data_IF_522227289311
#
_entry.id   IF_522227289311
#
_cell.length_a   1.000
_cell.length_b   1.000
_cell.length_c   1.000
_cell.angle_alpha   90.00
_cell.angle_beta   90.00
_cell.angle_gamma   90.00
#
_symmetry.space_group_name_H-M   'P 1'
#
loop_
_entity.id
_entity.type
_entity.pdbx_description
1 polymer ?
#
# COMPACT_ATOMS: atom_id res chain seq x y z
N UNK A 1 5.72 22.64 -11.51
CA UNK A 1 4.62 22.40 -10.49
C UNK A 1 3.85 21.28 -10.75
N UNK A 2 3.44 21.06 -9.92
CA UNK A 2 3.34 19.15 -9.60
C UNK A 2 3.77 18.30 -9.71
N UNK A 3 4.73 18.24 -8.70
CA UNK A 3 5.43 16.85 -8.23
C UNK A 3 4.15 15.78 -7.46
N UNK A 4 3.50 15.34 -8.77
CA UNK A 4 2.41 13.86 -8.21
C UNK A 4 3.63 13.18 -8.30
N UNK A 5 3.61 12.94 -6.73
CA UNK A 5 4.17 11.75 -6.37
C UNK A 5 3.34 10.23 -5.43
N UNK A 6 3.07 9.80 -7.17
CA UNK A 6 2.41 8.89 -7.47
C UNK A 6 3.54 7.60 -7.22
N UNK A 7 3.59 7.57 -5.53
CA UNK A 7 4.70 6.63 -5.45
C UNK A 7 3.83 5.15 -6.03
N UNK A 8 4.24 4.80 -6.65
CA UNK A 8 3.79 3.50 -7.58
C UNK A 8 4.14 2.41 -6.26
N UNK A 9 3.28 1.94 -6.04
CA UNK A 9 2.75 0.63 -5.20
C UNK A 9 4.01 -0.27 -5.51
N UNK A 10 4.62 -0.93 -4.54
CA UNK A 10 5.52 -2.19 -4.71
C UNK A 10 5.26 -3.03 -4.16
N UNK A 11 6.11 -3.97 -4.38
CA UNK A 11 6.21 -5.37 -3.74
C UNK A 11 6.98 -5.13 -1.97
N UNK A 12 6.47 -5.32 -1.25
CA UNK A 12 7.20 -5.23 0.21
C UNK A 12 6.05 -3.79 1.28
N UNK A 13 5.39 -3.22 0.29
CA UNK A 13 4.68 -1.83 0.34
C UNK A 13 3.53 -2.66 1.29
N UNK A 14 3.01 -2.20 2.51
CA UNK A 14 1.92 -2.06 3.27
C UNK A 14 0.57 -1.36 2.76
N UNK A 15 -0.21 -1.73 2.60
CA UNK A 15 -1.37 -1.13 2.00
C UNK A 15 -2.58 -1.74 2.44
N UNK A 16 -3.59 -0.83 2.33
CA UNK A 16 -4.88 -0.83 2.63
C UNK A 16 -6.28 -0.89 1.74
N UNK A 17 -7.41 -1.24 1.66
CA UNK A 17 -8.34 -1.15 0.57
C UNK A 17 -8.46 0.36 0.72
N UNK A 18 -8.62 1.49 -0.08
CA UNK A 18 -9.47 2.31 0.10
C UNK A 18 -10.89 2.04 0.63
N UNK A 19 -11.71 1.28 0.27
CA UNK A 19 -13.25 1.19 1.06
C UNK A 19 -13.09 1.15 2.47
N UNK A 20 -11.58 0.95 2.85
CA UNK A 20 -11.13 0.51 4.18
C UNK A 20 -11.37 -0.79 4.15
N UNK A 21 -10.26 -1.52 5.06
CA UNK A 21 -9.85 -3.24 5.64
C UNK A 21 -8.59 -3.45 6.02
N UNK A 22 -8.20 -4.45 6.40
CA UNK A 22 -6.99 -5.16 7.17
C UNK A 22 -5.94 -4.41 6.14
N UNK A 23 -4.85 -4.02 6.88
CA UNK A 23 -3.41 -3.61 6.62
C UNK A 23 -2.79 -5.09 5.46
N UNK A 24 -2.20 -5.03 4.55
CA UNK A 24 -2.21 -5.84 3.37
C UNK A 24 -0.66 -5.53 3.14
N UNK A 25 0.37 -6.87 3.06
CA UNK A 25 1.57 -6.24 2.50
C UNK A 25 1.60 -6.53 0.63
N UNK A 26 2.02 -6.15 -0.18
CA UNK A 26 1.92 -6.39 -1.55
C UNK A 26 2.89 -7.68 -1.70
N UNK A 27 2.91 -8.81 -1.92
CA UNK A 27 3.76 -9.77 -2.59
C UNK A 27 4.61 -9.03 -3.80
N UNK A 28 3.66 -9.05 -4.64
CA UNK A 28 4.32 -8.94 -6.13
C UNK A 28 3.25 -8.21 -7.01
N UNK A 29 3.26 -7.41 -7.79
CA UNK A 29 2.70 -6.43 -8.77
C UNK A 29 3.07 -7.11 -10.10
N UNK A 30 1.27 -7.23 -11.05
CA UNK A 30 1.19 -7.59 -12.27
C UNK A 30 0.61 -6.51 -13.20
N UNK A 31 1.08 -5.73 -14.10
CA UNK A 31 0.53 -5.01 -14.73
C UNK A 31 -0.13 -3.56 -13.12
N UNK A 32 -1.73 -3.71 -13.32
CA UNK A 32 -2.30 -2.85 -12.54
C UNK A 32 -3.18 -3.76 -11.48
N UNK A 33 -2.62 -4.45 -11.13
CA UNK A 33 -2.78 -5.74 -10.41
C UNK A 33 -1.82 -5.94 -8.93
N UNK A 34 -1.98 -5.70 -8.32
CA UNK A 34 -1.03 -6.35 -6.94
C UNK A 34 -1.61 -7.81 -5.84
N UNK A 35 -1.06 -8.19 -5.85
CA UNK A 35 -1.03 -9.61 -5.05
C UNK A 35 -0.65 -9.19 -3.17
N UNK A 36 -1.38 -9.18 -2.80
CA UNK A 36 -1.54 -8.39 -1.55
C UNK A 36 -1.64 -9.91 -0.60
N UNK A 37 -1.00 -9.76 0.54
CA UNK A 37 -1.46 -10.83 2.11
C UNK A 37 -0.97 -10.07 2.73
N UNK A 38 -2.24 -10.38 4.19
CA UNK A 38 -2.90 -10.20 5.16
C UNK A 38 -2.72 -10.89 6.33
N UNK A 39 -2.62 -10.78 7.68
CA UNK A 39 -2.68 -11.69 8.84
C UNK A 39 -4.11 -11.89 8.92
N UNK A 40 -5.43 -12.67 9.17
CA UNK A 40 -6.32 -12.66 9.67
C UNK A 40 -6.21 -13.25 11.33
N UNK A 41 -5.91 -13.10 11.94
CA UNK A 41 -6.10 -13.86 13.50
C UNK A 41 -4.08 -14.83 12.96
N UNK A 42 -4.33 -15.56 13.34
CA UNK A 42 -3.31 -16.79 13.06
C UNK A 42 -3.55 -17.35 11.51
N UNK A 43 -4.26 -17.11 10.74
CA UNK A 43 -4.46 -17.52 9.45
C UNK A 43 -3.92 -16.13 8.11
N UNK A 44 -2.61 -16.62 7.42
CA UNK A 44 -2.25 -16.12 6.05
C UNK A 44 -3.08 -15.86 5.08
N UNK A 45 -3.95 -14.64 4.92
CA UNK A 45 -4.94 -14.58 3.87
C UNK A 45 -4.46 -13.99 2.94
N UNK A 46 -4.33 -14.57 1.31
CA UNK A 46 -4.15 -13.97 0.04
C UNK A 46 -5.30 -12.99 -0.49
N UNK A 47 -4.99 -12.26 -1.59
CA UNK A 47 -6.06 -11.47 -2.48
C UNK A 47 -5.34 -10.26 -3.70
N UNK A 48 -5.95 -10.76 -4.36
CA UNK A 48 -5.79 -9.59 -5.66
C UNK A 48 -6.20 -8.30 -5.52
N UNK A 49 -5.75 -7.58 -5.72
CA UNK A 49 -6.62 -5.87 -6.04
C UNK A 49 -6.15 -5.17 -7.10
N UNK A 50 -6.98 -4.06 -7.20
CA UNK A 50 -6.35 -3.07 -8.46
C UNK A 50 -5.50 -2.45 -7.49
N UNK A 51 -4.60 -1.80 -8.40
CA UNK A 51 -3.27 -0.39 -7.67
C UNK A 51 -4.23 0.50 -7.20
N UNK A 52 -5.30 0.63 -8.37
CA UNK A 52 -6.52 2.11 -7.97
C UNK A 52 -7.10 2.18 -6.96
N UNK A 53 -7.70 1.01 -6.45
CA UNK A 53 -8.00 0.40 -5.47
C UNK A 53 -7.27 0.31 -3.95
N UNK A 54 -6.13 0.47 -3.66
CA UNK A 54 -4.81 0.67 -2.77
C UNK A 54 -4.74 1.69 -2.28
N UNK A 55 -4.42 1.83 -1.20
CA UNK A 55 -3.50 3.10 -1.20
C UNK A 55 -2.78 3.04 0.56
N UNK A 56 -1.27 3.53 0.44
CA UNK A 56 -0.39 3.06 1.07
C UNK A 56 -0.78 3.31 2.57
N UNK A 57 -0.60 2.08 3.38
CA UNK A 57 -0.61 2.61 4.54
C UNK A 57 -0.04 3.11 5.69
N UNK A 58 1.19 3.16 4.98
CA UNK A 58 2.34 4.31 5.66
C UNK A 58 1.75 5.67 6.42
N UNK A 59 1.42 5.87 7.46
CA UNK A 59 1.40 6.65 8.59
C UNK A 59 2.30 7.79 7.87
N UNK A 60 2.25 9.10 7.40
CA UNK A 60 2.76 10.04 8.63
C UNK A 60 4.23 9.74 8.28
N UNK A 61 5.21 9.86 7.67
CA UNK A 61 6.53 10.12 8.49
C UNK A 61 7.13 11.58 7.74
N UNK A 62 6.93 12.42 8.77
CA UNK A 62 7.46 13.56 9.19
C UNK A 62 7.50 14.46 7.71
N UNK A 63 6.87 15.65 8.13
CA UNK A 63 6.94 16.84 7.28
C UNK A 63 7.53 17.25 8.66
N UNK A 64 9.25 17.06 8.92
CA UNK A 64 9.73 17.72 9.85
C UNK A 64 11.45 17.65 9.20
N UNK A 65 11.60 17.83 8.23
CA UNK A 65 13.14 18.45 7.75
C UNK A 65 12.86 20.04 6.72
N UNK A 66 11.66 20.58 7.11
CA UNK A 66 12.01 21.97 6.97
C UNK A 66 12.69 22.43 8.04
N UNK A 67 14.49 23.24 7.75
CA UNK A 67 14.78 24.30 8.02
C UNK A 67 16.25 23.90 8.63
N UNK A 68 17.42 24.70 8.77
CA UNK A 68 17.12 26.02 7.49
C UNK A 68 18.37 25.88 6.59
#
# INVERSE_FOLDING_TARGET
MCDQDNKALGSGMTVVLRSGGPRMVIRAVSGDQAYCEWLSGDVRRQGTFALSTLVPAEAEKNEAEGRP
#
